data_IF_818057836200
#
_entry.id   IF_818057836200
#
_cell.length_a   1.000
_cell.length_b   1.000
_cell.length_c   1.000
_cell.angle_alpha   90.00
_cell.angle_beta   90.00
_cell.angle_gamma   90.00
#
_symmetry.space_group_name_H-M   'P 1'
#
loop_
_entity.id
_entity.type
_entity.pdbx_description
1 polymer ?
#
# COMPACT_ATOMS: atom_id res chain seq x y z
N UNK A 1 0.71 19.57 1.79
CA UNK A 1 -1.09 19.14 2.36
C UNK A 1 -1.07 18.00 3.39
N UNK A 2 -0.06 17.13 4.14
CA UNK A 2 -0.33 16.09 5.22
C UNK A 2 0.33 17.02 6.25
N UNK A 3 1.09 17.37 6.40
CA UNK A 3 1.55 18.45 7.65
C UNK A 3 0.42 19.77 7.92
N UNK A 4 0.62 19.84 6.48
CA UNK A 4 -0.53 21.14 6.68
C UNK A 4 -1.98 20.99 7.95
N UNK A 5 -2.42 19.51 7.18
CA UNK A 5 -3.43 19.63 7.77
C UNK A 5 -3.72 18.45 9.09
N UNK A 6 -2.32 18.82 9.97
CA UNK A 6 -2.41 18.22 11.36
C UNK A 6 -1.95 16.48 11.18
N UNK A 7 -0.95 16.25 10.27
CA UNK A 7 -0.61 14.52 10.10
C UNK A 7 0.71 14.75 10.36
N UNK A 8 1.80 13.97 10.98
CA UNK A 8 2.70 13.48 10.84
C UNK A 8 2.98 12.92 9.52
N UNK A 9 4.04 13.04 9.06
CA UNK A 9 4.48 12.24 7.78
C UNK A 9 5.57 11.36 8.17
N UNK A 10 5.56 10.12 7.95
CA UNK A 10 6.69 9.80 8.20
C UNK A 10 6.97 8.59 6.33
N UNK A 11 8.61 8.87 6.17
CA UNK A 11 8.11 8.35 4.88
C UNK A 11 9.87 7.24 5.09
N UNK A 12 9.46 6.13 4.87
CA UNK A 12 10.16 4.67 5.46
C UNK A 12 10.64 4.36 4.01
N UNK A 13 11.80 3.99 3.74
CA UNK A 13 13.03 3.98 3.09
C UNK A 13 13.25 2.46 3.29
N UNK A 14 13.62 1.59 2.37
CA UNK A 14 14.06 -0.01 2.40
C UNK A 14 14.94 -0.48 1.32
N UNK A 15 15.75 -1.50 1.71
CA UNK A 15 16.85 -1.82 0.65
C UNK A 15 16.24 -1.92 -1.04
N UNK A 16 16.58 -1.62 -1.64
CA UNK A 16 16.35 -1.87 -3.29
C UNK A 16 16.64 -3.43 -3.54
N UNK A 17 15.96 -3.64 -4.27
CA UNK A 17 15.64 -5.06 -5.06
C UNK A 17 16.70 -5.82 -5.26
N UNK A 18 18.11 -4.82 -5.89
CA UNK A 18 19.98 -5.37 -6.19
C UNK A 18 20.49 -5.79 -4.47
N UNK A 19 19.94 -4.82 -3.82
CA UNK A 19 21.30 -4.73 -2.52
C UNK A 19 19.90 -5.94 -1.99
N UNK A 20 19.39 -6.88 -2.16
CA UNK A 20 18.54 -8.05 -1.49
C UNK A 20 18.37 -8.86 -2.40
N UNK A 21 19.13 -8.99 -3.56
CA UNK A 21 19.63 -10.38 -4.02
C UNK A 21 18.59 -10.51 -4.62
N UNK A 22 17.72 -10.07 -5.34
CA UNK A 22 15.95 -10.06 -6.07
C UNK A 22 15.08 -10.87 -4.92
N UNK A 23 15.19 -10.58 -3.38
CA UNK A 23 14.40 -11.02 -2.57
C UNK A 23 13.72 -9.87 -1.96
N UNK A 24 11.96 -10.19 -2.34
CA UNK A 24 11.27 -9.55 -1.71
C UNK A 24 10.80 -9.52 -0.10
N UNK A 25 11.14 -10.82 0.42
CA UNK A 25 10.91 -11.06 1.62
C UNK A 25 11.47 -10.10 2.78
N UNK A 26 12.71 -10.09 1.79
CA UNK A 26 13.20 -9.38 2.99
C UNK A 26 12.88 -7.59 2.87
N UNK A 27 12.66 -7.03 1.58
CA UNK A 27 12.24 -6.12 1.66
C UNK A 27 11.18 -5.68 2.35
N UNK A 28 9.88 -6.67 2.12
CA UNK A 28 8.76 -6.63 3.45
C UNK A 28 9.23 -6.34 4.52
N UNK A 29 9.92 -7.33 5.16
CA UNK A 29 10.17 -7.61 6.43
C UNK A 29 11.03 -6.22 7.43
N UNK A 30 11.84 -5.69 6.16
CA UNK A 30 11.98 -4.13 6.28
C UNK A 30 10.68 -3.37 6.79
N UNK A 31 10.15 -3.45 5.45
CA UNK A 31 8.93 -2.02 5.78
C UNK A 31 8.30 -2.54 7.02
N UNK A 32 7.75 -3.96 6.83
CA UNK A 32 6.55 -4.37 8.39
C UNK A 32 7.58 -3.73 9.29
N UNK A 33 8.54 -3.97 9.80
CA UNK A 33 9.35 -3.44 11.08
C UNK A 33 9.68 -1.65 11.19
N UNK A 34 9.75 -1.21 9.85
CA UNK A 34 9.68 0.37 9.57
C UNK A 34 8.14 0.67 10.17
N UNK A 35 7.38 0.24 10.04
CA UNK A 35 5.90 0.20 10.56
C UNK A 35 5.45 0.19 11.72
N UNK A 36 5.95 -0.79 12.37
CA UNK A 36 6.33 -1.58 13.70
C UNK A 36 6.85 -0.45 14.66
N UNK A 37 8.10 0.18 14.33
CA UNK A 37 8.52 1.33 14.75
C UNK A 37 8.13 2.13 14.72
N UNK A 38 7.47 2.83 13.81
CA UNK A 38 6.65 4.23 14.00
C UNK A 38 5.33 3.80 14.91
N UNK A 39 4.76 2.21 15.04
CA UNK A 39 3.80 2.34 15.85
C UNK A 39 4.05 2.47 17.65
N UNK A 40 4.98 1.84 17.76
CA UNK A 40 5.83 1.83 19.34
C UNK A 40 6.55 3.10 19.47
N UNK A 41 6.97 4.22 18.62
CA UNK A 41 7.55 5.18 18.83
C UNK A 41 6.88 6.64 18.73
N UNK A 42 5.39 6.56 17.81
CA UNK A 42 4.41 7.65 17.63
C UNK A 42 4.51 8.41 18.69
N UNK A 43 4.41 8.04 19.72
CA UNK A 43 4.19 9.32 21.32
C UNK A 43 5.68 10.37 21.28
N UNK A 44 7.02 9.83 20.84
CA UNK A 44 8.16 10.24 20.93
C UNK A 44 7.73 11.52 20.00
N UNK A 45 7.66 11.30 19.49
CA UNK A 45 7.54 12.58 18.29
C UNK A 45 5.87 13.17 17.91
N UNK A 46 4.64 12.80 19.08
CA UNK A 46 3.83 13.15 19.26
C UNK A 46 2.91 12.92 18.12
N UNK A 47 3.04 11.63 17.85
CA UNK A 47 2.19 10.73 16.88
C UNK A 47 1.53 10.25 17.79
N UNK A 48 -0.09 9.37 17.24
CA UNK A 48 -0.93 8.75 18.41
C UNK A 48 -0.66 7.51 17.39
N UNK A 49 -0.80 6.32 17.97
CA UNK A 49 -0.20 5.15 17.22
C UNK A 49 -1.14 4.21 17.31
N UNK A 50 -2.73 4.78 17.81
CA UNK A 50 -4.23 4.69 17.40
C UNK A 50 -4.55 4.95 16.16
N UNK A 51 -3.69 5.72 15.42
CA UNK A 51 -3.77 6.26 14.27
C UNK A 51 -3.37 6.74 12.75
N UNK A 52 -2.63 5.48 12.68
CA UNK A 52 -1.72 5.20 12.12
C UNK A 52 -2.09 4.73 10.32
N UNK A 53 -2.02 5.42 9.63
CA UNK A 53 -2.63 5.20 8.04
C UNK A 53 -1.35 5.07 7.11
N UNK A 54 -1.59 4.53 6.12
CA UNK A 54 -0.66 4.13 4.96
C UNK A 54 -1.10 4.53 3.59
N UNK A 55 0.08 5.09 2.29
CA UNK A 55 0.09 5.15 1.29
C UNK A 55 1.17 4.79 0.60
N UNK A 56 0.94 4.82 -0.82
CA UNK A 56 1.82 4.07 -1.54
C UNK A 56 1.60 4.17 -2.75
N UNK A 57 2.38 4.01 -3.83
CA UNK A 57 2.28 4.41 -5.28
C UNK A 57 3.14 3.08 -5.94
N UNK A 58 2.75 2.44 -6.89
CA UNK A 58 3.24 1.59 -7.63
C UNK A 58 4.16 0.13 -6.94
N UNK A 59 5.10 0.07 -6.84
CA UNK A 59 5.73 -0.85 -5.67
C UNK A 59 5.24 -0.49 -4.62
N UNK A 60 5.50 0.88 -3.88
CA UNK A 60 4.60 1.13 -2.74
C UNK A 60 3.00 0.99 -2.76
N UNK A 61 2.32 0.95 -3.49
CA UNK A 61 0.79 0.58 -3.69
C UNK A 61 0.75 -1.17 -3.54
N UNK A 62 1.93 -1.58 -3.95
CA UNK A 62 1.81 -3.01 -3.59
C UNK A 62 2.48 -3.47 -1.57
N UNK A 63 3.29 -2.41 -1.37
CA UNK A 63 3.41 -2.24 0.01
C UNK A 63 2.11 -2.46 1.23
N UNK A 64 1.27 -1.45 0.41
CA UNK A 64 0.40 -0.55 0.90
C UNK A 64 -0.72 -2.30 1.00
N UNK A 65 -0.93 -3.19 0.00
CA UNK A 65 -1.84 -4.12 0.12
C UNK A 65 -0.94 -5.15 0.94
N UNK A 66 0.26 -5.71 0.87
CA UNK A 66 0.79 -6.31 1.88
C UNK A 66 1.02 -5.75 3.13
N UNK A 67 1.01 -4.98 3.83
CA UNK A 67 1.04 -4.61 4.72
C UNK A 67 -1.05 -4.64 5.50
N UNK A 68 -1.28 -4.00 4.85
CA UNK A 68 -2.54 -4.35 5.06
C UNK A 68 -3.54 -5.74 5.49
N UNK A 69 -2.39 -6.71 4.48
CA UNK A 69 -3.09 -8.24 5.04
C UNK A 69 -2.18 -8.93 5.47
N UNK A 70 -1.29 -8.16 6.46
CA UNK A 70 0.00 -8.80 7.37
C UNK A 70 -0.85 -9.47 8.57
N UNK A 71 -0.54 -10.81 9.01
CA UNK A 71 -0.34 -10.84 10.62
C UNK A 71 0.18 -10.16 11.48
N UNK A 72 0.20 -9.13 11.98
CA UNK A 72 0.67 -8.03 12.95
C UNK A 72 0.87 -8.92 14.26
N UNK A 73 0.05 -9.85 14.78
CA UNK A 73 -0.33 -10.23 15.78
C UNK A 73 0.61 -11.38 16.22
N UNK A 74 0.63 -12.33 15.15
CA UNK A 74 1.62 -13.21 14.78
C UNK A 74 2.93 -12.93 14.85
N UNK A 75 3.08 -12.25 13.79
CA UNK A 75 4.59 -11.93 13.17
C UNK A 75 5.28 -10.68 14.17
N UNK A 76 4.62 -10.07 14.89
CA UNK A 76 5.08 -8.54 15.29
C UNK A 76 4.37 -8.33 17.44
N UNK A 77 3.38 -9.10 17.44
CA UNK A 77 2.73 -9.08 18.72
C UNK A 77 2.40 -7.68 18.96
N UNK A 78 1.60 -7.30 17.69
CA UNK A 78 1.18 -5.85 17.73
C UNK A 78 -0.05 -5.73 17.05
N UNK A 79 -1.47 -5.19 17.81
CA UNK A 79 -2.79 -5.49 17.52
C UNK A 79 -2.62 -5.79 16.09
N UNK A 80 -3.53 -6.35 15.40
CA UNK A 80 -4.38 -6.52 14.05
C UNK A 80 -5.01 -5.08 13.23
N UNK A 81 -5.28 -4.80 14.21
CA UNK A 81 -5.69 -3.12 13.63
C UNK A 81 -4.99 -1.81 14.07
N UNK A 82 -3.57 -2.32 14.24
CA UNK A 82 -2.60 -1.44 14.32
C UNK A 82 -3.00 0.37 13.09
N UNK A 83 -2.98 -0.59 11.98
CA UNK A 83 -3.22 0.58 10.54
C UNK A 83 -4.78 0.56 10.31
N UNK A 84 -4.92 1.58 10.51
CA UNK A 84 -6.51 2.57 10.29
C UNK A 84 -6.83 2.41 9.34
N UNK A 85 -5.98 1.81 7.97
CA UNK A 85 -6.48 2.76 6.60
C UNK A 85 -5.63 2.63 5.19
N UNK A 86 -5.70 2.71 4.35
CA UNK A 86 -4.44 2.38 3.20
C UNK A 86 -5.20 2.60 2.12
N UNK A 87 -4.40 3.66 1.10
CA UNK A 87 -3.94 3.81 -0.12
C UNK A 87 -3.19 3.68 -0.81
N UNK A 88 -3.72 2.55 -1.49
CA UNK A 88 -2.41 2.18 -2.84
C UNK A 88 -3.24 2.65 -4.19
N UNK A 89 -2.03 3.63 -4.42
CA UNK A 89 -1.66 3.70 -5.72
C UNK A 89 -1.38 3.09 -7.21
N UNK A 90 -1.66 2.61 -8.17
CA UNK A 90 -1.39 1.94 -9.21
C UNK A 90 -0.88 0.46 -8.20
N UNK A 91 -1.31 -0.35 -7.82
CA UNK A 91 -0.39 -1.24 -6.73
C UNK A 91 -0.63 -2.59 -7.77
N UNK A 92 0.42 -3.81 -7.52
CA UNK A 92 0.28 -5.01 -8.01
C UNK A 92 -0.08 -6.02 -6.23
N UNK A 93 -1.40 -6.50 -6.92
CA UNK A 93 -2.00 -6.93 -5.49
C UNK A 93 -1.77 -8.59 -5.92
N UNK A 94 -1.57 -9.14 -7.44
CA UNK A 94 -0.96 -10.36 -7.26
C UNK A 94 0.11 -10.73 -8.37
N UNK A 95 1.16 -11.43 -7.04
CA UNK A 95 2.57 -11.41 -8.18
C UNK A 95 2.67 -12.46 -9.57
N UNK A 96 1.67 -13.04 -9.28
CA UNK A 96 2.01 -14.22 -10.81
C UNK A 96 1.69 -13.34 -11.69
N UNK A 97 0.89 -12.27 -12.18
CA UNK A 97 1.49 -11.77 -13.82
C UNK A 97 2.76 -11.16 -13.38
N UNK A 98 3.54 -10.95 -12.41
CA UNK A 98 4.57 -10.16 -12.12
C UNK A 98 5.65 -11.17 -12.27
N UNK A 99 5.43 -12.06 -11.76
CA UNK A 99 6.90 -13.00 -11.95
C UNK A 99 7.03 -13.44 -13.24
N UNK A 100 5.52 -13.42 -14.47
CA UNK A 100 5.54 -13.75 -15.75
C UNK A 100 6.48 -12.33 -16.73
N UNK A 101 6.93 -11.27 -16.06
CA UNK A 101 7.02 -10.42 -17.18
C UNK A 101 8.72 -10.33 -16.77
N UNK A 102 9.16 -9.23 -17.35
CA UNK A 102 10.46 -8.52 -17.59
C UNK A 102 11.36 -8.84 -16.00
N UNK A 103 10.25 -8.64 -14.67
CA UNK A 103 10.86 -8.43 -14.21
C UNK A 103 11.75 -9.47 -13.21
N UNK A 104 11.51 -10.55 -13.44
CA UNK A 104 12.19 -11.82 -13.41
C UNK A 104 13.55 -11.93 -13.38
N UNK A 105 13.84 -11.30 -14.46
CA UNK A 105 15.22 -11.01 -14.97
C UNK A 105 16.19 -10.07 -13.94
N UNK A 106 15.17 -9.56 -12.81
CA UNK A 106 15.53 -9.31 -11.48
C UNK A 106 15.07 -9.53 -10.04
N UNK A 107 14.10 -9.76 -10.02
CA UNK A 107 13.49 -10.65 -8.73
C UNK A 107 13.98 -11.81 -8.58
N UNK A 108 14.18 -12.37 -7.72
CA UNK A 108 14.03 -14.10 -7.56
C UNK A 108 12.43 -14.72 -6.89
N UNK A 109 12.11 -14.73 -7.91
CA UNK A 109 10.16 -14.98 -7.31
C UNK A 109 10.58 -16.78 -7.02
N UNK A 110 10.42 -17.03 -5.95
CA UNK A 110 9.76 -18.14 -5.44
C UNK A 110 8.30 -18.56 -5.25
N UNK A 111 8.00 -19.63 -5.11
CA UNK A 111 6.80 -20.09 -4.68
C UNK A 111 6.04 -19.32 -3.24
N UNK A 112 6.82 -19.03 -2.35
CA UNK A 112 6.85 -18.65 -1.28
C UNK A 112 6.68 -16.91 -1.50
N UNK A 113 7.82 -16.24 -2.10
CA UNK A 113 7.20 -14.77 -2.32
C UNK A 113 6.18 -15.10 -3.38
N UNK A 114 5.75 -14.98 -3.90
CA UNK A 114 4.30 -15.01 -4.97
C UNK A 114 3.57 -15.41 -3.87
N UNK A 115 3.06 -16.51 -3.29
CA UNK A 115 2.15 -16.55 -1.81
C UNK A 115 2.29 -15.38 -1.16
N UNK A 116 3.19 -15.29 -0.02
CA UNK A 116 2.75 -14.87 1.17
C UNK A 116 2.64 -13.32 0.48
N UNK A 117 3.51 -12.42 -0.63
CA UNK A 117 3.31 -10.97 -0.73
C UNK A 117 2.16 -10.67 -2.34
N UNK A 118 1.39 -11.55 -2.11
CA UNK A 118 0.25 -11.51 -3.25
C UNK A 118 -1.15 -10.96 -2.53
N UNK A 119 -1.23 -9.86 -2.06
CA UNK A 119 -2.07 -9.15 -1.10
C UNK A 119 -3.68 -9.79 -1.04
N UNK A 120 -4.26 -10.09 -2.15
CA UNK A 120 -5.49 -10.21 -2.63
C UNK A 120 -5.71 -11.82 -2.29
N UNK A 121 -4.87 -12.85 -2.03
CA UNK A 121 -4.88 -13.98 -1.38
C UNK A 121 -5.06 -13.76 -0.04
N UNK A 122 -4.89 -13.02 0.79
CA UNK A 122 -4.31 -12.78 2.30
C UNK A 122 -5.88 -11.89 2.89
N UNK A 123 -6.81 -11.77 1.73
CA UNK A 123 -8.02 -10.70 2.00
C UNK A 123 -9.29 -11.32 3.57
N UNK A 124 -8.58 -12.08 4.26
CA UNK A 124 -9.11 -12.30 5.61
C UNK A 124 -8.24 -11.98 6.60
N UNK A 125 -6.86 -11.60 6.33
CA UNK A 125 -6.33 -10.35 7.24
C UNK A 125 -6.69 -9.37 7.02
N UNK A 126 -7.70 -9.07 6.55
CA UNK A 126 -7.74 -7.13 5.92
C UNK A 126 -8.77 -7.05 7.04
N UNK A 127 -8.58 -5.82 7.96
CA UNK A 127 -8.99 -5.15 8.56
C UNK A 127 -9.29 -3.81 8.72
N UNK A 128 -8.87 -3.38 7.79
CA UNK A 128 -9.07 -1.78 7.18
C UNK A 128 -9.51 -1.48 6.29
N UNK A 129 -10.23 0.31 5.85
CA UNK A 129 -10.84 0.29 4.84
C UNK A 129 -9.54 0.53 4.02
N UNK A 130 -9.77 0.14 2.36
CA UNK A 130 -8.93 0.40 1.60
C UNK A 130 -9.28 1.42 0.44
N UNK A 131 -8.90 2.20 0.03
CA UNK A 131 -8.56 3.06 -1.16
C UNK A 131 -7.63 3.03 -2.59
N UNK A 132 -8.25 2.49 -3.68
CA UNK A 132 -7.65 2.39 -4.50
C UNK A 132 -7.63 2.95 -5.54
N UNK A 133 -6.05 3.67 -5.75
CA UNK A 133 -6.29 4.80 -7.30
C UNK A 133 -5.39 4.27 -8.27
N UNK A 134 -6.07 4.34 -9.49
CA UNK A 134 -5.22 4.27 -11.07
C UNK A 134 -5.34 5.31 -11.97
N UNK A 135 -4.97 5.42 -13.14
CA UNK A 135 -4.73 6.46 -14.37
C UNK A 135 -5.48 5.32 -15.22
N UNK A 136 -6.26 6.13 -16.12
CA UNK A 136 -7.22 5.12 -17.19
C UNK A 136 -5.67 5.41 -18.44
N UNK A 137 -4.70 5.60 -18.50
CA UNK A 137 -3.52 6.18 -19.31
C UNK A 137 -2.46 5.05 -18.99
N UNK A 138 -2.50 4.44 -18.09
CA UNK A 138 -1.96 3.06 -17.30
C UNK A 138 -1.61 2.38 -18.58
N UNK A 139 -0.90 1.49 -18.16
CA UNK A 139 -0.85 0.06 -18.86
C UNK A 139 -2.01 -1.01 -18.53
N UNK A 140 -2.24 -1.66 -18.95
CA UNK A 140 -3.32 -2.67 -18.85
C UNK A 140 -3.57 -3.55 -17.92
N UNK A 141 -2.22 -3.99 -17.32
CA UNK A 141 -1.90 -4.53 -16.03
C UNK A 141 -2.10 -4.09 -14.66
N UNK A 142 -1.43 -2.45 -14.76
CA UNK A 142 -1.81 -1.90 -13.31
C UNK A 142 -3.55 -1.47 -13.51
N UNK A 143 -3.97 -1.13 -14.54
CA UNK A 143 -5.41 -1.28 -14.47
C UNK A 143 -6.23 -2.41 -14.24
N UNK A 144 -5.95 -3.75 -14.70
CA UNK A 144 -6.33 -5.07 -14.42
C UNK A 144 -6.25 -5.33 -12.57
N UNK A 145 -4.94 -4.82 -12.31
CA UNK A 145 -4.42 -4.99 -10.77
C UNK A 145 -5.34 -4.40 -10.10
N UNK A 146 -5.92 -2.98 -10.37
CA UNK A 146 -5.99 -1.99 -9.29
C UNK A 146 -7.61 -3.14 -9.59
N UNK A 147 -8.85 -3.24 -10.75
CA UNK A 147 -9.64 -3.49 -10.80
C UNK A 147 -9.87 -4.76 -9.98
N UNK A 148 -9.33 -5.81 -10.05
CA UNK A 148 -9.15 -7.38 -9.66
C UNK A 148 -8.89 -7.30 -8.18
N UNK A 149 -8.04 -6.54 -7.56
CA UNK A 149 -8.06 -6.36 -6.02
C UNK A 149 -9.20 -5.26 -5.56
N UNK A 150 -9.67 -4.59 -6.33
CA UNK A 150 -11.04 -4.02 -5.37
C UNK A 150 -12.22 -4.90 -5.83
N UNK A 151 -12.01 -5.40 -7.01
CA UNK A 151 -13.45 -6.27 -6.90
C UNK A 151 -12.92 -7.99 -5.68
N UNK A 152 -11.78 -8.92 -5.40
CA UNK A 152 -11.87 -9.19 -4.44
C UNK A 152 -12.23 -8.70 -2.96
N UNK A 153 -11.57 -7.75 -2.91
CA UNK A 153 -12.02 -7.20 -1.48
C UNK A 153 -13.86 -6.88 -1.57
N UNK A 154 -14.20 -6.12 -2.65
CA UNK A 154 -15.72 -5.87 -2.67
C UNK A 154 -16.72 -7.39 -2.38
N UNK A 155 -15.83 -8.81 -2.85
CA UNK A 155 -16.04 -10.00 -2.89
C UNK A 155 -16.15 -10.30 -1.42
N UNK A 156 -15.17 -10.05 -0.58
CA UNK A 156 -15.24 -10.34 0.76
C UNK A 156 -16.10 -9.41 1.79
N UNK A 157 -16.38 -8.41 1.42
CA UNK A 157 -17.65 -7.71 2.44
C UNK A 157 -16.33 -6.67 2.80
N UNK A 158 -15.63 -6.34 2.40
CA UNK A 158 -14.34 -5.18 3.39
C UNK A 158 -14.66 -4.12 2.73
N UNK A 159 -14.43 -3.01 3.26
CA UNK A 159 -14.60 -1.61 3.18
C UNK A 159 -13.90 -1.31 2.38
N UNK A 160 -14.34 -0.73 0.81
CA UNK A 160 -13.46 -0.20 0.00
C UNK A 160 -13.57 1.04 -0.72
N UNK A 161 -12.65 1.68 -1.62
CA UNK A 161 -13.39 2.27 -2.50
C UNK A 161 -12.31 1.99 -3.71
N UNK A 162 -12.78 2.61 -5.04
CA UNK A 162 -12.10 2.84 -6.21
C UNK A 162 -12.47 3.72 -7.05
N UNK A 163 -11.02 4.53 -7.51
CA UNK A 163 -10.85 5.75 -8.32
C UNK A 163 -10.40 5.76 -9.53
N UNK A 164 -10.68 5.78 -10.48
CA UNK A 164 -9.69 6.15 -11.44
C UNK A 164 -9.66 7.32 -11.98
N UNK A 165 -8.27 7.53 -12.38
CA UNK A 165 -7.98 9.18 -12.76
C UNK A 165 -7.86 9.60 -13.99
N UNK A 166 -8.67 9.51 -15.06
CA UNK A 166 -9.28 10.02 -16.47
C UNK A 166 -7.93 10.34 -16.67
N UNK A 167 -7.40 9.84 -17.99
CA UNK A 167 -6.24 10.64 -18.69
C UNK A 167 -4.46 10.52 -17.84
N UNK A 168 -4.33 10.17 -17.10
CA UNK A 168 -3.27 10.21 -16.21
C UNK A 168 -2.52 8.84 -16.74
N UNK A 169 -1.48 8.96 -16.82
CA UNK A 169 -0.58 7.80 -16.96
C UNK A 169 0.33 7.38 -15.53
N UNK A 170 0.99 6.44 -15.56
CA UNK A 170 1.27 5.91 -14.17
C UNK A 170 2.13 6.97 -13.61
N UNK A 171 2.87 7.73 -14.08
CA UNK A 171 4.07 8.54 -13.51
C UNK A 171 2.91 9.84 -12.70
N UNK A 172 2.13 10.18 -13.45
CA UNK A 172 1.55 11.28 -13.27
C UNK A 172 0.04 11.03 -12.15
N UNK A 173 -0.02 9.80 -12.31
CA UNK A 173 -0.66 9.19 -10.83
C UNK A 173 0.10 9.54 -9.61
N UNK A 174 1.50 9.31 -9.89
CA UNK A 174 2.05 9.81 -8.29
C UNK A 174 2.09 11.52 -8.07
N UNK A 175 2.66 12.38 -9.11
CA UNK A 175 2.62 13.81 -9.12
C UNK A 175 1.29 13.95 -8.23
N UNK A 176 -0.12 13.34 -8.27
CA UNK A 176 -1.20 13.88 -7.73
C UNK A 176 -1.32 13.20 -6.24
N UNK A 177 -0.39 12.37 -5.63
CA UNK A 177 -0.53 12.19 -4.05
C UNK A 177 -0.57 13.27 -3.35
N UNK A 178 0.32 14.27 -3.19
CA UNK A 178 0.34 15.64 -2.76
C UNK A 178 -0.52 16.68 -2.73
N UNK A 179 -1.27 16.70 -4.08
CA UNK A 179 -2.46 17.65 -4.50
C UNK A 179 -4.02 17.10 -3.94
N UNK A 180 -4.12 18.08 -2.49
CA UNK A 180 -5.40 17.67 -1.58
C UNK A 180 -6.51 17.72 -2.25
N UNK A 181 -6.81 18.27 -3.78
CA UNK A 181 -7.97 17.48 -4.03
C UNK A 181 -7.89 17.02 -5.66
N UNK A 182 -6.98 16.01 -5.83
CA UNK A 182 -6.92 15.11 -6.82
C UNK A 182 -7.08 13.88 -6.39
N UNK A 183 -7.82 12.81 -7.07
CA UNK A 183 -8.59 11.94 -6.53
C UNK A 183 -7.48 11.14 -5.46
N UNK A 184 -6.12 11.08 -5.51
CA UNK A 184 -4.96 10.43 -4.75
C UNK A 184 -5.19 11.19 -3.45
N UNK A 185 -4.87 12.57 -3.33
CA UNK A 185 -4.44 13.21 -2.42
C UNK A 185 -5.44 12.98 -1.26
N UNK A 186 -6.51 13.57 -2.38
CA UNK A 186 -8.62 13.67 -1.66
C UNK A 186 -8.41 12.30 -0.57
N UNK A 187 -8.19 10.98 -1.19
CA UNK A 187 -8.18 9.22 -0.78
C UNK A 187 -7.77 9.33 0.44
N UNK A 188 -6.41 10.34 0.30
CA UNK A 188 -5.61 10.38 1.90
C UNK A 188 -5.75 10.54 2.92
N UNK A 189 -5.97 11.72 2.68
CA UNK A 189 -6.79 12.89 3.53
C UNK A 189 -8.04 12.28 4.18
N UNK A 190 -9.22 11.48 3.43
CA UNK A 190 -10.41 11.10 3.58
C UNK A 190 -10.35 9.99 4.64
N UNK A 191 -9.16 9.20 4.60
CA UNK A 191 -8.45 8.05 5.56
C UNK A 191 -8.47 8.29 6.33
N UNK A 192 -7.82 9.57 7.03
CA UNK A 192 -7.46 10.42 8.17
C UNK A 192 -8.53 10.71 8.57
N UNK A 193 -9.78 11.22 8.36
CA UNK A 193 -10.73 12.18 8.51
C UNK A 193 -10.15 13.90 8.47
N UNK A 194 -9.06 13.64 7.50
CA UNK A 194 -8.20 15.53 7.60
C UNK A 194 -9.42 16.03 6.42
N UNK A 195 -8.91 17.61 6.53
CA UNK A 195 -9.69 18.17 5.40
C UNK A 195 -8.48 19.12 5.07
N UNK A 196 -8.46 19.24 3.79
CA UNK A 196 -7.42 20.46 3.27
C UNK A 196 -7.45 21.41 3.82
N UNK A 197 -6.56 22.24 3.99
CA UNK A 197 -6.01 23.25 4.60
C UNK A 197 -5.58 24.62 3.27
#
# INVERSE_FOLDING_TARGET
>A
MLVNAGAHLVVLDFNNVIETRGNLITMADQIKRGVVWVYKNATSFGGNPDRIHISGHSSGGHWVGVLLTTDWQKEFGVPPTMIKGGVAGSGMFDLKPVRLSARSNYIKFTDEMEETLSAQRHLDKLVAPVAIVYGSAETPEFQRQSRDFAAAIQTAGKPMSLSVMEGYNHFEVWEQLANPYSLFGRAVLNQMNLRPT
#
